data_IF_001356465951
#
_entry.id   IF_001356465951
#
_cell.length_a   1.000
_cell.length_b   1.000
_cell.length_c   1.000
_cell.angle_alpha   90.00
_cell.angle_beta   90.00
_cell.angle_gamma   90.00
#
_symmetry.space_group_name_H-M   'P 1'
#
loop_
_entity.id
_entity.type
_entity.pdbx_description
1 polymer ?
#
# COMPACT_ATOMS: atom_id res chain seq x y z
N UNK A 1 27.45 -46.96 38.60
CA UNK A 1 27.32 -47.61 40.51
C UNK A 1 26.43 -47.14 41.61
N UNK A 2 25.57 -47.39 41.83
CA UNK A 2 24.38 -47.14 42.84
C UNK A 2 25.32 -46.83 43.96
N UNK A 3 24.54 -45.41 45.06
CA UNK A 3 24.50 -45.90 45.97
C UNK A 3 23.85 -44.86 46.82
N UNK A 4 22.21 -44.34 47.38
CA UNK A 4 21.56 -44.27 48.05
C UNK A 4 22.31 -44.43 49.73
N UNK A 5 21.60 -43.76 51.00
CA UNK A 5 20.57 -43.11 51.33
C UNK A 5 21.29 -41.92 52.51
N UNK A 6 20.04 -41.14 52.77
CA UNK A 6 19.19 -40.77 54.35
C UNK A 6 20.25 -40.35 55.18
N UNK A 7 19.79 -38.60 55.63
CA UNK A 7 20.42 -38.40 57.21
C UNK A 7 19.14 -39.16 58.06
N UNK A 8 19.79 -38.43 59.82
CA UNK A 8 18.53 -38.66 60.63
C UNK A 8 18.94 -37.00 61.62
N UNK A 9 17.76 -36.72 61.62
CA UNK A 9 17.59 -35.88 62.87
C UNK A 9 18.57 -34.99 64.41
N UNK A 10 17.79 -34.44 65.14
CA UNK A 10 16.36 -34.04 65.64
C UNK A 10 17.03 -32.88 66.20
N UNK A 11 15.96 -32.08 66.61
CA UNK A 11 15.99 -31.11 67.41
C UNK A 11 15.83 -31.70 69.05
N UNK A 12 16.10 -30.13 69.90
CA UNK A 12 15.63 -28.73 69.95
C UNK A 12 16.74 -28.18 71.51
N UNK A 13 16.83 -26.58 71.96
CA UNK A 13 16.39 -26.21 73.04
C UNK A 13 16.29 -24.96 73.18
N UNK A 14 14.59 -24.48 74.14
CA UNK A 14 14.22 -23.58 74.54
C UNK A 14 14.99 -22.47 75.33
N UNK A 15 14.94 -21.23 74.45
CA UNK A 15 14.82 -19.75 75.56
C UNK A 15 15.03 -19.17 76.69
N UNK A 16 15.25 -18.62 77.21
CA UNK A 16 15.74 -17.15 77.26
C UNK A 16 16.50 -16.62 78.65
N UNK A 17 17.49 -15.09 78.34
CA UNK A 17 17.18 -14.33 79.46
C UNK A 17 17.67 -12.47 79.00
N UNK A 18 16.45 -12.21 79.36
CA UNK A 18 16.87 -10.41 79.83
C UNK A 18 18.30 -9.93 79.25
N UNK A 19 18.50 -9.04 78.98
CA UNK A 19 17.71 -7.35 79.63
C UNK A 19 17.96 -6.34 78.34
N UNK A 20 17.34 -5.05 78.42
CA UNK A 20 17.48 -4.14 77.94
C UNK A 20 18.83 -3.78 77.62
N UNK A 21 19.14 -2.88 76.10
CA UNK A 21 19.73 -1.49 76.33
C UNK A 21 19.07 -0.79 74.85
N UNK A 22 18.84 0.07 74.53
CA UNK A 22 17.87 0.67 73.34
C UNK A 22 19.27 1.84 72.58
N UNK A 23 19.21 1.23 71.44
CA UNK A 23 20.29 2.15 70.92
C UNK A 23 19.60 1.77 68.88
N UNK A 24 18.79 3.31 68.82
CA UNK A 24 18.64 3.63 67.49
C UNK A 24 18.21 2.85 66.31
N UNK A 25 17.23 2.77 66.12
CA UNK A 25 16.79 2.11 65.23
C UNK A 25 15.95 3.41 64.37
N UNK A 26 16.86 4.29 63.49
CA UNK A 26 16.65 5.26 62.41
C UNK A 26 15.09 4.15 61.49
N UNK A 27 14.09 4.62 62.02
CA UNK A 27 12.59 4.43 61.14
C UNK A 27 13.33 4.97 59.32
N UNK A 28 13.18 4.04 58.62
CA UNK A 28 13.59 4.38 57.06
C UNK A 28 12.47 4.69 57.07
N UNK A 29 12.39 6.12 56.65
CA UNK A 29 11.30 7.08 55.87
C UNK A 29 10.55 6.44 54.30
N UNK A 30 9.16 6.14 54.95
CA UNK A 30 8.51 5.35 54.18
C UNK A 30 8.30 6.46 53.38
N UNK A 31 8.56 7.81 53.07
CA UNK A 31 8.30 8.81 51.94
C UNK A 31 8.72 8.86 50.76
N UNK A 32 10.31 8.13 51.22
CA UNK A 32 10.67 7.82 49.89
C UNK A 32 9.94 7.02 49.20
N UNK A 33 9.68 5.71 49.42
CA UNK A 33 9.11 4.98 48.95
C UNK A 33 7.78 4.86 47.91
N UNK A 34 7.08 5.77 48.50
CA UNK A 34 6.06 6.77 47.51
C UNK A 34 6.45 7.26 46.37
N UNK A 35 7.63 7.95 46.73
CA UNK A 35 7.66 9.02 45.81
C UNK A 35 8.45 8.28 44.43
N UNK A 36 9.02 6.97 45.06
CA UNK A 36 9.97 6.37 44.08
C UNK A 36 8.46 5.27 43.24
N UNK A 37 7.32 5.02 44.11
CA UNK A 37 6.44 4.11 43.20
C UNK A 37 5.83 5.28 42.15
N UNK A 38 5.04 6.38 42.52
CA UNK A 38 4.85 7.52 42.22
C UNK A 38 5.68 7.53 40.58
N UNK A 39 7.01 7.72 40.72
CA UNK A 39 7.84 7.80 39.54
C UNK A 39 7.94 6.58 38.80
N UNK A 40 8.09 5.33 38.89
CA UNK A 40 7.92 4.43 38.24
C UNK A 40 6.89 4.34 37.46
N UNK A 41 5.18 4.23 38.25
CA UNK A 41 4.37 4.37 37.48
C UNK A 41 4.01 5.55 36.53
N UNK A 42 4.74 7.07 36.75
CA UNK A 42 4.57 7.66 35.40
C UNK A 42 5.25 7.56 34.85
N UNK A 43 6.39 6.68 35.12
CA UNK A 43 7.69 6.67 33.85
C UNK A 43 6.91 5.19 33.11
N UNK A 44 6.10 4.42 33.50
CA UNK A 44 5.61 3.09 33.27
C UNK A 44 4.04 3.83 32.20
N UNK A 45 3.22 5.14 32.70
CA UNK A 45 2.29 5.19 31.80
C UNK A 45 2.97 5.97 30.73
N UNK A 46 4.03 7.04 30.94
CA UNK A 46 4.35 7.73 29.93
C UNK A 46 4.89 7.19 28.73
N UNK A 47 5.75 5.68 29.08
CA UNK A 47 6.39 4.39 28.13
C UNK A 47 5.39 4.08 27.22
N UNK A 48 4.38 3.65 28.03
CA UNK A 48 3.10 3.40 27.03
C UNK A 48 2.40 4.34 26.34
N UNK A 49 1.79 5.87 26.63
CA UNK A 49 1.48 6.83 25.61
C UNK A 49 2.63 6.96 24.95
N UNK A 50 3.77 6.45 24.64
CA UNK A 50 4.56 6.79 23.63
C UNK A 50 4.59 5.91 22.29
N UNK A 51 3.88 4.66 22.29
CA UNK A 51 3.51 3.94 21.36
C UNK A 51 2.26 4.31 20.53
N UNK A 52 1.11 4.61 21.73
CA UNK A 52 -0.07 5.38 21.00
C UNK A 52 -0.03 6.41 20.62
N UNK A 53 1.11 7.44 20.75
CA UNK A 53 1.62 8.98 20.19
C UNK A 53 1.94 8.33 18.66
N UNK A 54 2.85 7.64 18.61
CA UNK A 54 3.85 7.19 17.68
C UNK A 54 2.39 6.16 16.68
N UNK A 55 1.54 5.40 17.18
CA UNK A 55 0.78 5.00 16.20
C UNK A 55 -0.61 5.73 15.52
N UNK A 56 -0.73 6.62 16.46
CA UNK A 56 -1.80 7.67 16.33
C UNK A 56 -1.08 8.64 15.01
N UNK A 57 -0.08 9.37 15.12
CA UNK A 57 0.91 10.18 14.04
C UNK A 57 0.98 9.56 12.69
N UNK A 58 1.89 8.20 12.86
CA UNK A 58 1.56 7.46 11.80
C UNK A 58 0.33 7.04 11.02
N UNK A 59 -1.28 6.74 11.51
CA UNK A 59 -2.02 7.03 11.03
C UNK A 59 -2.72 8.37 10.23
N UNK A 60 -2.24 9.36 10.65
CA UNK A 60 -2.90 10.54 10.29
C UNK A 60 -2.25 10.89 9.16
N UNK A 61 -0.49 10.19 8.86
CA UNK A 61 0.16 10.42 8.07
C UNK A 61 -0.27 9.85 6.35
N UNK A 62 -0.82 8.77 7.09
CA UNK A 62 -1.56 7.71 5.90
C UNK A 62 -2.68 8.35 5.31
N UNK A 63 -3.62 9.05 5.97
CA UNK A 63 -5.06 9.57 5.93
C UNK A 63 -5.02 10.81 5.31
N UNK A 64 -3.92 11.35 5.15
CA UNK A 64 -3.56 12.71 4.49
C UNK A 64 -3.41 13.12 3.12
N UNK A 65 -3.33 11.29 2.63
CA UNK A 65 -2.66 11.38 0.95
C UNK A 65 -3.86 12.27 0.06
N UNK A 66 -3.98 13.33 -0.45
CA UNK A 66 -4.65 13.75 -1.49
C UNK A 66 -5.45 12.54 -2.73
N UNK A 67 -6.74 12.43 -2.52
CA UNK A 67 -6.85 11.80 -3.94
C UNK A 67 -8.31 12.45 -4.38
N UNK A 68 -8.32 12.15 -5.46
CA UNK A 68 -9.68 12.37 -6.23
C UNK A 68 -11.07 12.08 -5.37
N UNK A 69 -12.04 13.56 -5.57
CA UNK A 69 -13.00 13.13 -4.57
C UNK A 69 -14.42 13.54 -5.49
N UNK A 70 -15.38 12.76 -5.52
CA UNK A 70 -17.12 12.77 -6.32
C UNK A 70 -16.25 12.00 -7.97
N UNK A 71 -15.41 11.10 -7.96
CA UNK A 71 -15.65 10.08 -8.98
C UNK A 71 -16.59 9.11 -8.58
N UNK A 72 -17.39 9.20 -9.59
CA UNK A 72 -18.63 8.45 -9.66
C UNK A 72 -17.99 6.94 -10.44
N UNK A 73 -19.26 5.99 -10.18
CA UNK A 73 -18.90 4.57 -10.51
C UNK A 73 -20.13 4.59 -11.79
N UNK A 74 -19.77 3.84 -12.68
CA UNK A 74 -21.15 3.30 -13.84
C UNK A 74 -20.80 2.13 -14.62
N UNK A 75 -21.31 1.41 -15.37
CA UNK A 75 -21.64 0.15 -15.61
C UNK A 75 -20.78 0.15 -17.27
N UNK A 76 -20.20 -0.44 -17.69
CA UNK A 76 -19.41 -0.31 -19.10
C UNK A 76 -19.61 -2.09 -19.08
N UNK A 77 -20.10 -1.73 -20.36
CA UNK A 77 -19.54 -3.16 -21.23
C UNK A 77 -18.39 -3.13 -22.20
N UNK A 78 -17.74 -4.26 -21.84
CA UNK A 78 -16.43 -4.60 -22.52
C UNK A 78 -16.64 -4.91 -23.89
N UNK A 79 -16.09 -4.13 -24.67
CA UNK A 79 -16.61 -4.44 -26.31
C UNK A 79 -14.91 -4.05 -27.01
N UNK A 80 -14.80 -4.98 -27.95
CA UNK A 80 -13.20 -4.69 -28.82
C UNK A 80 -13.30 -3.58 -29.23
N UNK A 81 -11.97 -2.56 -28.74
CA UNK A 81 -11.77 -0.83 -29.54
C UNK A 81 -11.20 -1.14 -30.81
N UNK A 82 -11.70 -0.67 -31.96
CA UNK A 82 -11.25 -0.78 -33.43
C UNK A 82 -9.95 -0.28 -33.12
N UNK A 83 -9.65 1.28 -32.34
CA UNK A 83 -8.25 1.86 -32.47
C UNK A 83 -7.40 1.12 -32.10
N UNK A 84 -7.22 0.04 -31.41
CA UNK A 84 -6.78 -1.08 -30.63
C UNK A 84 -6.19 -2.29 -32.14
N UNK A 85 -7.20 -2.13 -33.16
CA UNK A 85 -7.35 -3.37 -34.22
C UNK A 85 -6.14 -2.94 -35.48
N UNK A 86 -5.76 -3.96 -36.49
CA UNK A 86 -5.00 -3.88 -36.96
C UNK A 86 -3.98 -2.84 -37.23
N UNK A 87 -3.19 -2.51 -36.43
CA UNK A 87 -2.08 -1.79 -35.82
C UNK A 87 -0.70 -2.18 -36.79
N UNK A 88 -0.07 -1.40 -37.77
CA UNK A 88 1.11 -2.38 -38.53
C UNK A 88 2.07 -1.54 -38.63
N UNK A 89 1.92 0.20 -38.18
CA UNK A 89 3.07 0.77 -37.66
C UNK A 89 3.28 1.06 -36.30
N UNK A 90 4.61 1.40 -36.26
CA UNK A 90 4.72 2.01 -34.49
C UNK A 90 4.26 3.23 -34.47
N UNK A 91 3.81 4.18 -35.54
CA UNK A 91 2.92 5.07 -35.40
C UNK A 91 1.25 4.99 -35.21
N UNK A 92 0.86 3.64 -35.58
CA UNK A 92 -0.61 3.21 -35.21
C UNK A 92 -0.38 3.12 -33.98
N UNK A 93 0.53 2.14 -33.10
CA UNK A 93 0.92 1.75 -32.05
C UNK A 93 0.69 2.95 -30.82
N UNK A 94 1.47 4.08 -31.32
CA UNK A 94 1.38 5.62 -30.79
C UNK A 94 0.03 5.98 -30.75
N UNK A 95 -0.68 6.16 -32.29
CA UNK A 95 -2.20 6.97 -32.32
C UNK A 95 -3.07 5.94 -31.34
N UNK A 96 -2.99 4.55 -31.39
CA UNK A 96 -4.11 4.16 -30.60
C UNK A 96 -4.08 4.17 -28.89
N UNK A 97 -2.88 5.16 -28.30
CA UNK A 97 -2.79 5.27 -26.88
C UNK A 97 -2.59 7.19 -26.84
N UNK A 98 -2.73 7.05 -28.11
CA UNK A 98 -2.97 8.90 -27.76
C UNK A 98 -4.35 9.85 -27.40
N UNK A 99 -5.09 8.66 -27.48
CA UNK A 99 -6.04 9.12 -26.40
C UNK A 99 -5.88 8.85 -24.91
N UNK A 100 -4.81 8.31 -24.50
CA UNK A 100 -4.77 8.50 -23.02
C UNK A 100 -3.41 8.91 -22.65
N UNK A 101 -2.61 9.68 -23.29
CA UNK A 101 -1.41 10.07 -23.68
C UNK A 101 -1.22 11.21 -22.43
N UNK A 102 -2.66 11.52 -21.53
CA UNK A 102 -2.15 12.39 -20.21
C UNK A 102 -1.19 12.22 -19.19
N UNK A 103 -0.29 12.71 -19.46
CA UNK A 103 0.50 12.74 -18.03
C UNK A 103 0.75 12.30 -17.00
N UNK A 104 -0.81 12.22 -16.76
CA UNK A 104 -1.19 11.93 -15.01
C UNK A 104 -0.71 12.79 -14.07
N UNK A 105 0.26 13.31 -14.39
CA UNK A 105 0.64 14.40 -13.08
C UNK A 105 -0.06 15.88 -12.88
N UNK A 106 -0.14 15.69 -11.45
CA UNK A 106 -0.88 16.60 -10.68
C UNK A 106 -0.18 17.23 -9.32
N UNK A 107 -0.46 18.35 -9.72
CA UNK A 107 0.22 19.44 -8.48
C UNK A 107 -0.51 19.45 -7.08
N UNK A 108 -0.52 19.00 -6.10
CA UNK A 108 -1.61 19.37 -4.83
C UNK A 108 -1.08 19.99 -3.96
N UNK A 109 -1.72 21.30 -3.76
CA UNK A 109 -1.18 21.96 -2.41
C UNK A 109 -1.21 21.30 -1.01
N UNK A 110 -0.13 21.28 -0.66
CA UNK A 110 0.07 20.71 0.64
C UNK A 110 1.33 21.57 1.59
N UNK A 111 1.22 21.63 3.04
CA UNK A 111 1.77 22.58 4.08
C UNK A 111 3.06 22.68 3.83
N UNK A 112 3.89 21.46 3.56
CA UNK A 112 6.01 21.77 3.36
C UNK A 112 6.33 21.58 2.10
N UNK A 113 7.42 22.22 2.13
CA UNK A 113 8.02 22.98 0.70
C UNK A 113 8.72 21.14 0.68
N UNK A 114 8.69 20.87 -0.56
CA UNK A 114 9.83 19.74 -1.21
C UNK A 114 9.44 19.17 -2.22
N UNK A 115 8.41 18.58 -2.79
CA UNK A 115 7.66 18.24 -4.12
C UNK A 115 5.78 17.87 -4.15
N UNK A 116 5.79 18.23 -4.88
CA UNK A 116 4.31 18.53 -4.99
C UNK A 116 3.25 17.69 -6.20
N UNK A 117 4.49 17.09 -6.76
CA UNK A 117 3.80 16.09 -8.06
C UNK A 117 4.11 14.63 -7.61
N UNK A 118 2.66 14.43 -8.22
CA UNK A 118 1.70 12.99 -8.35
C UNK A 118 1.90 13.14 -9.39
N UNK A 119 1.70 11.50 -9.74
CA UNK A 119 1.17 10.83 -10.57
C UNK A 119 -0.29 10.03 -10.25
N UNK A 120 -1.27 10.09 -11.42
CA UNK A 120 -2.55 9.24 -10.84
C UNK A 120 -2.08 7.51 -11.41
N UNK A 121 -2.24 6.71 -10.05
CA UNK A 121 -2.10 5.48 -10.53
C UNK A 121 -2.87 4.84 -12.24
N UNK A 122 -3.88 4.97 -12.17
CA UNK A 122 -4.59 4.88 -13.52
C UNK A 122 -3.74 5.14 -14.77
N UNK A 123 -3.47 6.55 -14.71
CA UNK A 123 -2.45 6.98 -15.64
C UNK A 123 -0.73 6.36 -16.11
N UNK A 124 -0.62 6.36 -14.75
CA UNK A 124 0.78 5.22 -14.91
C UNK A 124 0.33 3.89 -15.67
N UNK A 125 -0.66 3.19 -15.07
CA UNK A 125 -0.73 1.61 -15.24
C UNK A 125 -1.41 1.62 -16.93
N UNK A 126 -2.11 2.38 -17.81
CA UNK A 126 -1.82 3.19 -18.81
C UNK A 126 -0.49 3.30 -19.42
N UNK A 127 0.12 3.80 -19.26
CA UNK A 127 1.77 4.51 -19.35
C UNK A 127 2.66 3.06 -19.41
N UNK A 128 2.41 2.26 -18.22
CA UNK A 128 2.88 1.20 -18.45
C UNK A 128 2.90 0.02 -19.58
N UNK A 129 1.14 0.06 -20.12
CA UNK A 129 0.54 -0.69 -20.86
C UNK A 129 0.61 -0.51 -21.92
N UNK A 130 1.38 0.87 -22.10
CA UNK A 130 1.65 1.52 -23.97
C UNK A 130 2.80 1.18 -23.97
N UNK A 131 4.12 1.29 -22.77
CA UNK A 131 5.39 1.05 -22.97
C UNK A 131 5.64 -0.55 -23.54
N UNK A 132 4.62 -1.42 -22.75
CA UNK A 132 4.68 -2.92 -23.25
C UNK A 132 4.67 -3.14 -24.37
N UNK A 133 2.96 -2.91 -24.98
CA UNK A 133 2.78 -2.85 -26.19
C UNK A 133 3.51 -2.01 -27.36
N UNK A 134 4.41 -1.07 -27.24
CA UNK A 134 5.15 -0.75 -27.94
C UNK A 134 6.75 -1.25 -28.40
N UNK A 135 6.94 -2.03 -27.23
CA UNK A 135 8.09 -2.86 -26.99
C UNK A 135 7.66 -4.53 -27.73
N UNK A 136 7.02 -4.67 -27.19
CA UNK A 136 6.17 -5.90 -27.77
C UNK A 136 6.23 -5.93 -29.77
N UNK A 137 5.79 -4.74 -29.92
CA UNK A 137 5.37 -4.49 -31.73
C UNK A 137 6.81 -4.09 -31.63
N UNK A 138 8.07 -3.12 -31.38
CA UNK A 138 8.84 -3.30 -32.21
C UNK A 138 9.79 -4.91 -32.13
N UNK A 139 9.71 -5.72 -30.87
CA UNK A 139 10.24 -7.07 -31.31
C UNK A 139 9.91 -7.84 -32.26
N UNK A 140 8.40 -7.92 -32.05
CA UNK A 140 7.74 -8.49 -33.46
C UNK A 140 8.60 -8.24 -34.89
N UNK A 141 8.41 -6.82 -34.99
CA UNK A 141 9.41 -6.27 -35.83
C UNK A 141 10.79 -6.04 -36.72
N UNK A 142 11.30 -6.75 -35.28
CA UNK A 142 12.69 -6.85 -35.84
C UNK A 142 13.54 -5.75 -35.52
N UNK A 143 13.00 -4.03 -34.58
CA UNK A 143 13.20 -3.22 -34.17
C UNK A 143 13.78 -3.20 -32.79
N UNK A 144 14.80 -2.53 -32.95
CA UNK A 144 15.72 -2.65 -32.00
C UNK A 144 15.36 -1.50 -30.80
N UNK A 145 15.04 -2.02 -29.48
CA UNK A 145 13.73 -1.76 -28.41
C UNK A 145 15.01 -0.37 -27.77
N UNK A 146 14.37 0.30 -27.79
CA UNK A 146 14.86 1.38 -27.20
C UNK A 146 14.52 1.50 -25.76
N UNK A 147 13.83 0.48 -24.99
CA UNK A 147 13.18 0.11 -23.48
C UNK A 147 13.81 -0.61 -23.29
N UNK A 148 14.46 -0.47 -21.69
CA UNK A 148 15.00 -0.89 -21.18
C UNK A 148 14.17 -2.34 -20.39
N UNK A 149 14.49 -4.28 -20.30
CA UNK A 149 13.76 -5.02 -19.83
C UNK A 149 13.68 -4.80 -18.71
N UNK A 150 14.23 -4.08 -17.48
CA UNK A 150 13.77 -3.54 -16.17
C UNK A 150 12.88 -2.95 -15.84
N UNK A 151 12.33 -1.88 -16.93
CA UNK A 151 11.28 -0.77 -17.18
C UNK A 151 10.65 -2.10 -17.48
N UNK A 152 10.27 -3.01 -18.65
CA UNK A 152 9.23 -3.56 -18.95
C UNK A 152 8.97 -4.68 -17.79
N UNK A 153 9.98 -5.47 -16.71
CA UNK A 153 9.56 -6.00 -15.68
C UNK A 153 8.75 -5.15 -14.61
N UNK A 154 9.51 -4.15 -14.30
CA UNK A 154 8.72 -3.63 -13.21
C UNK A 154 7.37 -2.75 -14.39
N UNK A 155 7.01 -2.20 -15.06
CA UNK A 155 5.82 -2.02 -15.47
C UNK A 155 4.69 -3.51 -15.48
N UNK A 156 5.02 -4.68 -15.45
CA UNK A 156 4.27 -5.67 -14.99
C UNK A 156 4.10 -5.61 -13.65
N UNK A 157 5.20 -5.55 -12.34
CA UNK A 157 5.00 -5.59 -11.62
C UNK A 157 3.97 -4.88 -10.86
N UNK A 158 4.15 -3.91 -11.80
CA UNK A 158 3.12 -2.44 -11.48
C UNK A 158 1.53 -2.54 -11.71
N UNK A 159 1.31 -3.17 -12.93
CA UNK A 159 0.06 -3.46 -13.20
C UNK A 159 -0.48 -4.78 -12.45
N UNK A 160 -0.18 -5.51 -12.24
CA UNK A 160 -0.11 -6.88 -11.09
C UNK A 160 -0.83 -6.45 -9.93
N UNK A 161 0.30 -4.99 -9.74
CA UNK A 161 -0.52 -4.30 -8.22
C UNK A 161 -2.04 -3.60 -8.42
N UNK A 162 -1.29 -3.20 -9.30
CA UNK A 162 -3.22 -1.95 -9.70
C UNK A 162 -4.24 -3.00 -10.11
N UNK A 163 -4.41 -4.21 -10.44
CA UNK A 163 -5.06 -5.04 -11.28
C UNK A 163 -5.91 -5.54 -9.66
N UNK A 164 -4.48 -6.40 -9.07
CA UNK A 164 -4.82 -6.63 -7.54
C UNK A 164 -5.43 -5.58 -6.38
N UNK A 165 -5.22 -4.50 -6.69
CA UNK A 165 -5.66 -3.35 -6.23
C UNK A 165 -7.62 -2.68 -6.25
N UNK A 166 -7.56 -3.04 -7.93
CA UNK A 166 -8.63 -2.46 -7.85
C UNK A 166 -9.93 -3.65 -7.82
N UNK A 167 -9.09 -4.67 -8.17
CA UNK A 167 -10.10 -5.89 -8.20
C UNK A 167 -11.75 -6.06 -8.36
N UNK A 168 -11.60 -6.03 -9.84
CA UNK A 168 -12.90 -6.44 -10.57
C UNK A 168 -13.09 -7.88 -10.08
N UNK A 169 -14.61 -7.80 -9.92
CA UNK A 169 -14.91 -9.07 -10.02
C UNK A 169 -16.11 -9.69 -10.89
N UNK A 170 -16.62 -8.80 -12.05
CA UNK A 170 -17.37 -8.89 -13.18
C UNK A 170 -17.16 -10.62 -13.35
N UNK A 171 -18.09 -11.51 -13.51
CA UNK A 171 -18.39 -12.54 -13.85
C UNK A 171 -18.07 -12.52 -15.21
N UNK A 172 -16.83 -13.24 -15.87
CA UNK A 172 -16.86 -13.46 -17.34
C UNK A 172 -17.27 -14.64 -17.91
N UNK A 173 -17.70 -14.38 -18.66
CA UNK A 173 -18.72 -15.70 -19.40
C UNK A 173 -17.99 -16.02 -20.64
N UNK A 174 -18.91 -17.61 -21.55
CA UNK A 174 -18.19 -17.45 -22.97
C UNK A 174 -18.99 -16.51 -24.08
N UNK A 175 -17.48 -16.43 -25.20
CA UNK A 175 -17.64 -15.34 -25.54
C UNK A 175 -18.86 -15.49 -26.82
N UNK A 176 -19.72 -14.15 -26.76
CA UNK A 176 -21.22 -14.49 -27.35
C UNK A 176 -20.83 -14.45 -28.97
N UNK A 177 -19.85 -14.20 -29.95
CA UNK A 177 -19.71 -14.48 -30.81
C UNK A 177 -19.55 -16.02 -31.53
N UNK A 178 -19.15 -17.04 -30.75
CA UNK A 178 -18.86 -18.27 -30.95
C UNK A 178 -20.86 -19.19 -30.84
N UNK A 179 -21.13 -19.92 -32.01
CA UNK A 179 -21.80 -20.26 -31.87
C UNK A 179 -22.15 -21.64 -31.05
N UNK A 180 -22.47 -22.38 -30.10
CA UNK A 180 -22.58 -23.87 -29.83
C UNK A 180 -22.17 -23.89 -28.11
N UNK A 181 -21.91 -22.40 -27.12
CA UNK A 181 -22.16 -22.50 -25.87
C UNK A 181 -21.46 -23.88 -25.30
N UNK A 182 -20.48 -24.08 -25.67
CA UNK A 182 -19.29 -25.12 -25.01
C UNK A 182 -18.44 -24.13 -24.21
N UNK A 183 -17.65 -24.62 -22.77
CA UNK A 183 -17.00 -23.72 -22.03
C UNK A 183 -15.54 -24.23 -22.31
N UNK A 184 -15.49 -24.49 -23.83
CA UNK A 184 -13.67 -25.31 -24.26
C UNK A 184 -13.41 -23.90 -25.19
N UNK A 185 -14.54 -22.74 -25.43
CA UNK A 185 -14.19 -21.91 -26.53
C UNK A 185 -13.46 -20.56 -25.96
N UNK A 186 -12.80 -20.38 -24.98
CA UNK A 186 -12.72 -19.33 -24.01
C UNK A 186 -13.52 -18.03 -23.05
N UNK A 187 -13.52 -18.03 -22.04
CA UNK A 187 -13.94 -16.92 -21.32
C UNK A 187 -13.00 -15.85 -21.58
N UNK A 188 -13.77 -15.20 -22.65
CA UNK A 188 -13.11 -14.01 -23.16
C UNK A 188 -13.48 -12.25 -22.51
N UNK A 189 -14.33 -12.66 -21.98
CA UNK A 189 -15.13 -11.14 -21.23
C UNK A 189 -15.52 -10.07 -21.80
N UNK A 190 -15.29 -10.61 -22.96
CA UNK A 190 -16.32 -9.54 -24.50
C UNK A 190 -17.52 -9.77 -24.00
N UNK A 191 -18.24 -8.67 -24.21
CA UNK A 191 -20.18 -8.57 -23.68
C UNK A 191 -20.31 -7.94 -22.14
N UNK A 192 -19.33 -8.38 -21.40
CA UNK A 192 -19.63 -8.63 -20.38
C UNK A 192 -19.76 -7.27 -19.29
N UNK A 193 -20.59 -7.36 -18.73
CA UNK A 193 -20.73 -5.87 -17.61
C UNK A 193 -19.90 -5.58 -16.19
N UNK A 194 -19.01 -4.55 -16.61
CA UNK A 194 -18.33 -4.07 -15.64
C UNK A 194 -18.47 -2.76 -14.65
N UNK A 195 -18.02 -2.83 -13.24
CA UNK A 195 -18.30 -1.56 -12.37
C UNK A 195 -17.54 -0.89 -12.34
N UNK A 196 -17.32 0.47 -12.86
CA UNK A 196 -15.91 1.06 -13.41
C UNK A 196 -15.86 2.78 -12.99
N UNK A 197 -15.09 3.40 -12.48
CA UNK A 197 -15.35 4.49 -12.37
C UNK A 197 -15.51 5.46 -13.66
N UNK A 198 -15.88 6.48 -13.44
CA UNK A 198 -16.26 7.49 -15.00
C UNK A 198 -14.82 7.81 -15.19
N UNK A 199 -14.39 7.66 -16.33
CA UNK A 199 -13.20 7.66 -17.14
C UNK A 199 -12.96 9.43 -16.88
N UNK A 200 -13.82 10.20 -17.93
CA UNK A 200 -13.98 11.40 -18.26
C UNK A 200 -13.92 11.91 -17.18
N UNK A 201 -14.84 11.92 -15.38
CA UNK A 201 -14.36 12.64 -13.94
C UNK A 201 -12.74 13.02 -13.88
N UNK A 202 -12.20 11.16 -14.22
CA UNK A 202 -10.96 10.64 -13.67
C UNK A 202 -9.99 11.76 -14.34
N UNK A 203 -10.06 11.93 -15.82
CA UNK A 203 -9.46 12.76 -16.53
C UNK A 203 -9.85 14.56 -16.56
N UNK A 204 -11.08 14.86 -15.86
CA UNK A 204 -11.44 16.31 -15.33
C UNK A 204 -10.33 16.57 -13.96
N UNK A 205 -10.86 15.81 -13.65
CA UNK A 205 -10.22 15.72 -12.09
C UNK A 205 -8.92 16.37 -12.31
N UNK A 206 -7.67 15.14 -13.37
CA UNK A 206 -6.64 15.49 -13.36
C UNK A 206 -6.33 16.57 -14.53
N UNK A 207 -6.95 17.18 -15.33
CA UNK A 207 -6.47 18.29 -15.77
C UNK A 207 -6.51 19.57 -15.03
N UNK A 208 -7.92 19.33 -13.75
CA UNK A 208 -8.07 20.47 -12.82
C UNK A 208 -6.76 20.75 -11.72
N UNK A 209 -6.16 19.79 -11.90
CA UNK A 209 -4.79 19.58 -10.91
C UNK A 209 -3.95 19.67 -11.88
N UNK A 210 -3.43 19.74 -12.93
CA UNK A 210 -2.41 19.25 -13.94
C UNK A 210 -1.40 20.01 -13.56
N UNK A 211 0.19 19.36 -13.57
CA UNK A 211 0.96 20.02 -13.45
C UNK A 211 1.60 20.93 -14.76
N UNK A 212 1.69 22.51 -14.89
CA UNK A 212 1.64 23.60 -15.61
C UNK A 212 3.48 23.63 -16.00
N UNK A 213 3.90 23.91 -16.90
CA UNK A 213 5.23 23.95 -17.12
C UNK A 213 6.24 24.88 -16.39
N UNK A 214 5.33 25.95 -15.53
CA UNK A 214 6.33 26.80 -14.99
C UNK A 214 6.66 25.78 -13.71
N UNK A 215 6.02 25.04 -13.22
CA UNK A 215 6.22 24.20 -11.66
C UNK A 215 7.12 22.80 -11.96
N UNK A 216 7.67 22.42 -12.97
CA UNK A 216 8.02 20.79 -12.92
C UNK A 216 9.73 21.83 -13.01
N UNK A 217 10.44 21.63 -11.82
CA UNK A 217 11.74 21.46 -11.17
C UNK A 217 12.09 20.11 -11.12
N UNK A 218 12.46 19.03 -12.17
CA UNK A 218 13.50 18.10 -12.17
C UNK A 218 14.41 18.48 -11.70
#
# INVERSE_FOLDING_TARGET
MSTHPTRPNFSYHLTPKADTDEALSHEPSQKTSFWKTCFWISLLLTILQIPALFFTANQNELSSQPSPTNIHTTKITFEPDPHFQNLTTQEDVLAAWSIHNLPGLINLPDPTPGKHVYILSAFHQLLCLRTIHLSLFQLQNGISQPVDNDQITTCFNYLRHGIMCAGDVALEGPDPDTEGGGAQRGLTGKGQVHECKVWEEIVEWQVGHGVHNDQIYI
#
